data_IF_372396141396
#
_entry.id   IF_372396141396
#
_cell.length_a   1.000
_cell.length_b   1.000
_cell.length_c   1.000
_cell.angle_alpha   90.00
_cell.angle_beta   90.00
_cell.angle_gamma   90.00
#
_symmetry.space_group_name_H-M   'P 1'
#
loop_
_entity.id
_entity.type
_entity.pdbx_description
1 polymer ?
#
# COMPACT_ATOMS: atom_id res chain seq x y z
N UNK A 1 -6.23 -15.13 -2.10
CA UNK A 1 -5.87 -13.83 -2.95
C UNK A 1 -5.87 -12.86 -1.98
N UNK A 2 -4.48 -12.25 -1.37
CA UNK A 2 -4.65 -11.47 -0.22
C UNK A 2 -5.30 -10.68 -0.15
N UNK A 3 -6.32 -10.73 0.62
CA UNK A 3 -7.40 -9.68 1.07
C UNK A 3 -7.13 -8.15 1.34
N UNK A 4 -5.53 -8.39 2.34
CA UNK A 4 -5.41 -6.90 2.23
C UNK A 4 -4.70 -6.09 2.08
N UNK A 5 -4.37 -6.65 0.53
CA UNK A 5 -3.56 -5.92 -0.16
C UNK A 5 -4.06 -5.05 -1.42
N UNK A 6 -5.40 -5.06 -1.98
CA UNK A 6 -6.27 -4.66 -2.49
C UNK A 6 -6.86 -3.39 -1.72
N UNK A 7 -6.87 -3.57 -0.60
CA UNK A 7 -7.52 -2.61 0.56
C UNK A 7 -6.33 -1.57 0.79
N UNK A 8 -5.09 -1.72 0.37
CA UNK A 8 -4.29 -0.20 0.54
C UNK A 8 -4.23 0.28 -0.68
N UNK A 9 -4.32 0.02 -1.97
CA UNK A 9 -4.53 0.54 -3.70
C UNK A 9 -5.87 1.59 -2.64
N UNK A 10 -6.85 0.86 -2.71
CA UNK A 10 -8.35 1.42 -2.25
C UNK A 10 -8.29 2.74 -1.24
N UNK A 11 -7.02 2.38 -0.12
CA UNK A 11 -7.10 3.40 1.09
C UNK A 11 -5.98 4.80 0.43
N UNK A 12 -5.22 4.30 -0.64
CA UNK A 12 -4.52 5.23 -1.22
C UNK A 12 -5.57 6.22 -1.69
N UNK A 13 -6.30 5.58 -2.93
CA UNK A 13 -7.29 6.16 -3.91
C UNK A 13 -8.10 7.21 -2.68
N UNK A 14 -8.79 6.47 -1.18
CA UNK A 14 -9.55 7.36 -0.18
C UNK A 14 -9.05 8.35 0.17
N UNK A 15 -7.46 8.25 0.38
CA UNK A 15 -6.79 9.35 1.58
C UNK A 15 -7.03 10.45 0.17
N UNK A 16 -6.34 10.32 -1.45
CA UNK A 16 -6.63 11.11 -2.23
C UNK A 16 -7.87 12.25 -2.03
N UNK A 17 -8.62 11.10 -2.34
CA UNK A 17 -10.76 11.98 -2.42
C UNK A 17 -10.62 13.00 -0.83
N UNK A 18 -10.51 12.35 -0.04
CA UNK A 18 -10.62 12.77 1.44
C UNK A 18 -9.71 14.19 1.90
N UNK A 19 -8.34 14.31 1.19
CA UNK A 19 -7.81 15.38 1.07
C UNK A 19 -8.28 16.26 0.56
N UNK A 20 -8.35 15.89 -0.83
CA UNK A 20 -9.14 17.07 -1.48
C UNK A 20 -10.47 17.06 -1.24
N UNK A 21 -11.34 16.84 -1.02
CA UNK A 21 -12.57 16.93 -0.42
C UNK A 21 -12.61 18.10 0.71
N UNK A 22 -11.40 17.53 1.46
CA UNK A 22 -10.92 18.57 2.40
C UNK A 22 -10.78 19.83 2.18
N UNK A 23 -10.19 20.27 0.85
CA UNK A 23 -9.73 21.37 0.01
C UNK A 23 -10.48 22.37 -0.22
N UNK A 24 -11.66 21.36 -0.34
CA UNK A 24 -13.03 22.56 -0.51
C UNK A 24 -13.63 23.46 0.38
N UNK A 25 -13.97 24.64 -0.16
CA UNK A 25 -14.33 26.23 0.86
C UNK A 25 -15.70 25.71 0.80
N UNK A 26 -16.75 24.90 0.60
CA UNK A 26 -17.99 24.85 0.74
C UNK A 26 -18.30 23.55 1.41
N UNK A 27 -17.46 22.67 2.02
CA UNK A 27 -17.87 21.74 3.09
C UNK A 27 -18.52 22.40 4.36
N UNK A 28 -19.52 21.62 4.80
CA UNK A 28 -19.88 22.13 6.31
C UNK A 28 -18.81 21.97 7.65
N UNK A 29 -18.97 22.46 8.09
CA UNK A 29 -18.53 22.05 9.47
C UNK A 29 -18.44 21.01 10.31
N UNK A 30 -19.26 20.21 10.02
CA UNK A 30 -20.03 19.21 10.65
C UNK A 30 -19.35 18.04 9.71
N UNK A 31 -19.10 18.38 8.50
CA UNK A 31 -18.77 17.37 7.20
C UNK A 31 -17.15 17.87 7.28
N UNK A 32 -16.65 18.21 7.87
CA UNK A 32 -15.33 18.39 7.73
C UNK A 32 -14.70 17.57 8.74
N UNK A 33 -15.03 17.93 10.42
CA UNK A 33 -14.86 16.89 11.49
C UNK A 33 -15.00 15.06 11.17
N UNK A 34 -15.82 14.91 10.05
CA UNK A 34 -16.60 13.50 9.80
C UNK A 34 -15.18 13.05 8.74
N UNK A 35 -15.04 13.82 7.55
CA UNK A 35 -13.99 13.51 6.85
C UNK A 35 -12.87 13.63 7.39
N UNK A 36 -12.22 14.50 8.34
CA UNK A 36 -11.10 14.71 8.71
C UNK A 36 -11.16 12.95 9.87
N UNK A 37 -11.58 12.56 10.32
CA UNK A 37 -11.84 11.22 11.52
C UNK A 37 -11.30 10.56 10.19
N UNK A 38 -12.21 10.00 9.08
CA UNK A 38 -12.00 9.34 7.82
C UNK A 38 -10.79 9.05 7.58
N UNK A 39 -10.25 10.66 7.36
CA UNK A 39 -8.87 10.77 6.94
C UNK A 39 -7.80 9.99 7.93
N UNK A 40 -8.05 10.53 9.03
CA UNK A 40 -7.37 9.77 10.09
C UNK A 40 -7.23 8.50 10.42
N UNK A 41 -8.20 7.69 9.94
CA UNK A 41 -8.21 6.69 10.48
C UNK A 41 -7.79 5.88 9.07
N UNK A 42 -7.43 6.59 8.45
CA UNK A 42 -7.35 5.85 6.47
C UNK A 42 -5.36 6.27 6.82
N UNK A 43 -4.84 6.95 7.19
CA UNK A 43 -3.65 7.47 7.56
C UNK A 43 -2.87 6.25 8.76
N UNK A 44 -3.51 6.06 9.89
CA UNK A 44 -3.40 4.84 10.45
C UNK A 44 -3.31 3.63 10.01
N UNK A 45 -4.35 3.32 9.49
CA UNK A 45 -4.22 2.05 8.22
C UNK A 45 -2.99 2.30 6.99
N UNK A 46 -2.94 3.46 6.62
CA UNK A 46 -1.79 3.58 5.86
C UNK A 46 0.10 3.58 6.76
N UNK A 47 0.07 4.14 8.14
CA UNK A 47 1.35 3.76 8.51
C UNK A 47 1.33 2.63 8.91
N UNK A 48 0.61 1.93 9.37
CA UNK A 48 0.38 0.36 9.97
C UNK A 48 1.60 -0.37 8.45
N UNK A 49 0.34 0.13 7.27
CA UNK A 49 0.90 -0.64 6.21
C UNK A 49 2.80 -0.30 5.94
N UNK A 50 3.01 1.22 6.11
CA UNK A 50 4.54 1.23 6.13
C UNK A 50 5.07 1.11 6.77
N UNK A 51 4.98 0.86 7.90
CA UNK A 51 5.63 -0.28 9.04
C UNK A 51 5.96 -1.55 8.67
N UNK A 52 4.96 -1.96 8.12
CA UNK A 52 5.00 -3.11 7.65
C UNK A 52 6.16 -3.18 6.55
N UNK A 53 5.88 -2.88 5.51
CA UNK A 53 6.84 -2.15 4.22
C UNK A 53 8.26 -1.76 4.53
N UNK A 54 8.21 -1.48 6.24
CA UNK A 54 9.58 -0.60 6.43
C UNK A 54 10.31 -1.95 7.21
N UNK A 55 10.08 -3.10 7.55
CA UNK A 55 10.69 -4.27 7.93
C UNK A 55 11.27 -5.29 6.68
N UNK A 56 11.05 -4.66 5.66
CA UNK A 56 11.44 -5.21 4.32
C UNK A 56 12.51 -4.47 3.60
N UNK A 57 13.35 -5.27 3.46
CA UNK A 57 14.86 -4.80 2.13
C UNK A 57 14.39 -3.64 1.04
N UNK A 58 14.85 -2.92 0.61
CA UNK A 58 15.18 -1.91 -0.34
C UNK A 58 14.68 -2.60 -1.43
N UNK A 59 15.10 -4.06 -1.70
CA UNK A 59 14.07 -4.72 -3.33
C UNK A 59 13.25 -5.38 -2.81
N UNK A 60 12.75 -5.88 -1.73
CA UNK A 60 11.28 -6.34 -1.09
C UNK A 60 10.19 -5.05 -1.74
N UNK A 61 10.50 -4.03 -0.69
CA UNK A 61 9.76 -2.58 -0.60
C UNK A 61 9.61 -2.55 -2.43
N UNK A 62 10.43 -2.27 -3.05
CA UNK A 62 10.34 -2.03 -4.43
C UNK A 62 9.09 -3.23 -4.78
N UNK A 63 9.14 -4.42 -4.71
CA UNK A 63 8.53 -5.79 -5.81
C UNK A 63 6.93 -5.12 -5.01
N UNK A 64 6.83 -4.96 -3.85
CA UNK A 64 5.76 -4.64 -3.36
C UNK A 64 5.22 -3.49 -3.71
N UNK A 65 5.61 -2.35 -3.91
CA UNK A 65 5.69 -1.21 -4.69
C UNK A 65 5.07 -1.60 -6.00
N UNK A 66 5.70 -2.06 -6.70
CA UNK A 66 5.84 -2.10 -8.44
C UNK A 66 4.48 -2.96 -8.65
N UNK A 67 4.03 -4.26 -7.19
CA UNK A 67 3.21 -5.00 -7.70
C UNK A 67 1.89 -4.34 -7.37
N UNK A 68 1.76 -3.58 -6.08
CA UNK A 68 0.36 -3.32 -5.86
C UNK A 68 0.26 -1.73 -6.11
N UNK A 69 0.89 -0.97 -6.43
CA UNK A 69 0.91 0.37 -6.85
C UNK A 69 0.75 0.85 -8.17
N UNK A 70 1.90 0.12 -9.56
CA UNK A 70 1.78 0.03 -10.51
C UNK A 70 1.00 -1.35 -10.94
N UNK A 71 0.40 -1.84 -10.20
CA UNK A 71 -0.06 -2.91 -10.42
C UNK A 71 0.41 -4.39 -11.64
N UNK A 72 1.87 -4.44 -11.39
CA UNK A 72 2.31 -4.82 -12.60
C UNK A 72 2.68 -6.61 -12.55
N UNK A 73 3.02 -7.00 -13.52
CA UNK A 73 3.25 -8.57 -12.68
C UNK A 73 4.89 -8.72 -12.15
N UNK A 74 4.74 -9.65 -11.73
CA UNK A 74 6.23 -10.24 -11.09
C UNK A 74 7.19 -10.24 -12.49
N UNK A 75 6.92 -10.77 -13.58
CA UNK A 75 7.72 -10.80 -14.79
C UNK A 75 8.21 -9.08 -15.25
N UNK A 76 7.40 -8.86 -15.24
CA UNK A 76 7.46 -7.01 -15.21
C UNK A 76 8.13 -6.49 -14.63
N UNK A 77 8.10 -6.61 -13.17
CA UNK A 77 8.83 -6.08 -11.78
C UNK A 77 10.32 -6.61 -12.04
N UNK A 78 10.38 -7.66 -12.19
CA UNK A 78 12.03 -8.66 -12.77
C UNK A 78 12.41 -7.87 -14.24
N UNK A 79 11.72 -7.69 -14.98
CA UNK A 79 12.21 -6.91 -16.22
C UNK A 79 12.67 -5.43 -15.96
N UNK A 80 11.60 -4.80 -15.22
CA UNK A 80 11.90 -3.51 -14.78
C UNK A 80 12.86 -3.18 -13.91
N UNK A 81 12.88 -4.18 -13.07
CA UNK A 81 14.27 -4.15 -12.13
C UNK A 81 15.64 -4.46 -12.13
N UNK A 82 15.18 -5.29 -13.71
CA UNK A 82 17.15 -5.62 -14.26
C UNK A 82 17.19 -7.32 -13.35
N UNK A 83 15.96 -7.90 -12.46
CA UNK A 83 16.73 -8.98 -11.80
C UNK A 83 16.22 -10.15 -13.14
N UNK A 84 16.54 -11.54 -12.16
CA UNK A 84 15.80 -12.64 -12.86
C UNK A 84 14.57 -12.69 -12.56
N UNK A 85 13.77 -13.69 -13.11
CA UNK A 85 12.32 -13.44 -12.48
C UNK A 85 12.05 -14.49 -11.53
N UNK A 86 12.84 -15.99 -11.26
CA UNK A 86 13.27 -16.37 -10.30
C UNK A 86 13.44 -16.21 -9.29
N UNK A 87 14.43 -14.54 -9.05
CA UNK A 87 15.13 -13.57 -8.08
C UNK A 87 13.79 -13.41 -7.18
N UNK A 88 12.80 -12.56 -8.17
CA UNK A 88 11.75 -11.97 -7.84
C UNK A 88 10.83 -12.76 -7.28
N UNK A 89 10.63 -14.26 -8.04
CA UNK A 89 9.40 -15.05 -7.47
C UNK A 89 9.60 -15.72 -5.95
N UNK A 90 11.11 -15.87 -5.90
CA UNK A 90 11.68 -16.31 -4.37
C UNK A 90 11.32 -15.39 -3.55
N UNK A 91 12.08 -13.86 -3.75
CA UNK A 91 11.69 -12.54 -2.73
C UNK A 91 10.40 -12.60 -2.44
N UNK A 92 9.60 -12.69 -3.34
CA UNK A 92 8.04 -12.15 -3.13
C UNK A 92 7.33 -13.50 -2.40
N UNK A 93 8.20 -14.61 -2.45
CA UNK A 93 7.53 -15.74 -1.23
C UNK A 93 8.07 -15.55 -0.29
N UNK A 94 9.55 -15.17 -0.37
CA UNK A 94 9.77 -15.10 1.18
C UNK A 94 9.01 -13.77 2.13
N UNK A 95 8.36 -12.75 0.81
CA UNK A 95 8.00 -11.27 1.54
C UNK A 95 6.46 -12.12 2.44
N UNK A 96 5.55 -13.06 1.75
CA UNK A 96 4.53 -13.59 2.14
C UNK A 96 4.55 -14.32 3.12
N UNK A 97 5.95 -14.99 3.26
CA UNK A 97 5.62 -15.91 4.79
C UNK A 97 5.82 -15.20 6.13
N UNK A 98 6.81 -13.48 5.86
CA UNK A 98 7.12 -12.63 6.72
C UNK A 98 5.91 -11.65 7.02
N UNK A 99 5.06 -11.40 5.84
CA UNK A 99 3.85 -11.03 6.28
C UNK A 99 2.75 -12.01 7.10
N UNK A 100 2.61 -13.24 6.38
CA UNK A 100 1.77 -14.19 7.60
C UNK A 100 2.68 -14.78 8.76
N UNK A 101 3.52 -14.18 9.01
CA UNK A 101 4.55 -14.41 10.28
C UNK A 101 3.90 -13.11 11.09
N UNK A 102 3.96 -11.75 10.74
CA UNK A 102 2.96 -10.68 11.32
C UNK A 102 2.08 -10.19 11.61
N UNK A 103 1.05 -11.17 11.36
CA UNK A 103 -0.43 -11.33 11.48
C UNK A 103 -0.43 -12.43 12.66
N UNK A 104 -0.10 -13.13 13.25
CA UNK A 104 -0.25 -14.51 13.79
C UNK A 104 1.11 -13.72 15.62
#
# INVERSE_FOLDING_TARGET
MSFWLKDYSILLNKLTYLQFKLTDKKLSSTERTATEGELRYCLDRKEQFEKLVSKFDSIEQKILYEKYVNSKTLVQIAHELGYSEHYIHNKYSQIKRLIKFSES
#
